data_IF_047024548181
#
_entry.id   IF_047024548181
#
_cell.length_a   1.000
_cell.length_b   1.000
_cell.length_c   1.000
_cell.angle_alpha   90.00
_cell.angle_beta   90.00
_cell.angle_gamma   90.00
#
_symmetry.space_group_name_H-M   'P 1'
#
loop_
_entity.id
_entity.type
_entity.pdbx_description
1 polymer ?
#
# COMPACT_ATOMS: atom_id res chain seq x y z
N UNK A 1 -19.44 7.02 10.67
CA UNK A 1 -18.22 7.52 9.89
C UNK A 1 -17.26 7.00 9.87
N UNK A 2 -16.76 6.69 8.96
CA UNK A 2 -14.92 6.32 9.38
C UNK A 2 -14.37 7.25 8.84
N UNK A 3 -13.11 7.43 9.77
CA UNK A 3 -12.04 8.60 9.34
C UNK A 3 -10.15 8.12 8.87
N UNK A 4 -10.05 8.29 8.27
CA UNK A 4 -8.45 7.82 8.40
C UNK A 4 -7.65 9.00 7.61
N UNK A 5 -6.22 8.58 7.71
CA UNK A 5 -5.64 8.66 6.53
C UNK A 5 -4.84 8.56 4.97
N UNK A 6 -5.35 9.05 4.39
CA UNK A 6 -4.78 8.47 3.18
C UNK A 6 -3.83 9.40 2.68
N UNK A 7 -2.15 8.78 2.49
CA UNK A 7 -1.41 9.24 2.77
C UNK A 7 -1.28 10.43 3.88
N UNK A 8 -0.95 11.87 3.25
CA UNK A 8 -1.10 12.94 4.76
C UNK A 8 -2.39 13.52 4.55
N UNK A 9 -3.61 13.34 3.51
CA UNK A 9 -4.84 13.83 3.71
C UNK A 9 -5.48 13.43 4.58
N UNK A 10 -6.31 13.98 5.47
CA UNK A 10 -7.31 13.35 5.81
C UNK A 10 -9.06 12.93 5.11
N UNK A 11 -9.21 11.69 5.26
CA UNK A 11 -10.64 11.27 4.41
C UNK A 11 -11.87 10.71 5.32
N UNK A 12 -12.62 11.38 5.55
CA UNK A 12 -14.19 11.07 6.19
C UNK A 12 -15.03 10.77 5.14
N UNK A 13 -15.74 9.50 5.60
CA UNK A 13 -16.47 8.45 4.87
C UNK A 13 -17.41 7.84 5.30
N UNK A 14 -18.63 8.40 4.65
CA UNK A 14 -20.52 8.42 5.40
C UNK A 14 -20.99 6.72 4.80
N UNK A 15 -21.86 6.34 5.37
CA UNK A 15 -22.74 5.09 4.76
C UNK A 15 -22.16 4.71 3.71
N UNK A 16 -20.75 3.80 4.22
CA UNK A 16 -20.07 3.01 2.92
C UNK A 16 -20.84 1.35 3.01
N UNK A 17 -20.64 0.53 1.95
CA UNK A 17 -21.17 -0.36 1.92
C UNK A 17 -20.33 -1.17 3.04
N UNK A 18 -20.74 -1.97 4.20
CA UNK A 18 -19.79 -3.07 4.82
C UNK A 18 -18.99 -3.44 4.42
N UNK A 19 -19.31 -4.52 3.16
CA UNK A 19 -18.54 -5.19 2.36
C UNK A 19 -17.36 -4.78 0.80
N UNK A 20 -17.43 -3.12 1.23
CA UNK A 20 -16.01 -2.00 0.63
C UNK A 20 -15.02 -2.58 0.80
N UNK A 21 -14.36 -3.46 0.09
CA UNK A 21 -12.55 -3.39 0.06
C UNK A 21 -11.87 -2.40 0.01
N UNK A 22 -10.87 -2.04 0.49
CA UNK A 22 -9.85 -1.69 0.45
C UNK A 22 -9.33 -1.12 -1.19
N UNK A 23 -9.16 -2.25 -1.74
CA UNK A 23 -8.79 -2.24 -3.16
C UNK A 23 -9.99 -1.64 -4.00
N UNK A 24 -11.22 -1.85 -3.98
CA UNK A 24 -12.12 -1.05 -4.58
C UNK A 24 -12.71 0.18 -4.70
N UNK A 25 -12.58 1.00 -3.58
CA UNK A 25 -12.49 1.79 -2.54
C UNK A 25 -11.53 2.25 -3.09
N UNK A 26 -10.38 1.98 -3.25
CA UNK A 26 -9.20 3.00 -4.09
C UNK A 26 -9.56 3.35 -5.32
N UNK A 27 -9.91 2.35 -6.17
CA UNK A 27 -9.95 2.07 -7.92
C UNK A 27 -11.26 3.07 -8.17
N UNK A 28 -12.19 2.82 -7.41
CA UNK A 28 -13.71 3.35 -7.94
C UNK A 28 -14.01 4.57 -7.25
N UNK A 29 -13.94 4.95 -6.50
CA UNK A 29 -14.03 5.96 -5.53
C UNK A 29 -13.08 6.66 -5.25
N UNK A 30 -11.52 6.67 -5.17
CA UNK A 30 -10.75 7.80 -5.09
C UNK A 30 -9.88 7.86 -6.49
N UNK A 31 -10.54 7.02 -7.35
CA UNK A 31 -9.75 6.75 -8.74
C UNK A 31 -8.17 6.85 -8.22
N UNK A 32 -7.75 6.04 -7.53
CA UNK A 32 -6.36 5.54 -7.51
C UNK A 32 -5.95 4.24 -8.06
N UNK A 33 -5.78 4.27 -9.61
CA UNK A 33 -5.53 2.84 -10.02
C UNK A 33 -4.41 1.85 -9.55
N UNK A 34 -3.26 2.88 -9.23
CA UNK A 34 -2.24 2.16 -9.01
C UNK A 34 -2.31 0.48 -8.27
N UNK A 35 -3.02 0.52 -7.10
CA UNK A 35 -3.32 -0.64 -6.47
C UNK A 35 -3.99 -1.58 -8.05
N UNK A 36 -3.50 -3.22 -7.53
CA UNK A 36 -3.93 -3.73 -8.85
C UNK A 36 -4.98 -5.19 -8.15
N UNK A 37 -6.19 -5.56 -9.12
CA UNK A 37 -6.79 -6.87 -8.88
C UNK A 37 -6.19 -7.41 -9.64
N UNK A 38 -5.55 -8.76 -8.75
CA UNK A 38 -4.68 -9.83 -9.80
C UNK A 38 -5.43 -11.04 -9.24
N UNK A 39 -5.80 -11.51 -8.27
CA UNK A 39 -6.37 -12.86 -7.57
C UNK A 39 -7.44 -12.66 -7.06
N UNK A 40 -7.47 -11.50 -6.12
CA UNK A 40 -8.94 -11.61 -5.09
C UNK A 40 -8.69 -12.55 -3.56
N UNK A 41 -7.66 -13.16 -3.94
CA UNK A 41 -7.47 -14.03 -2.80
C UNK A 41 -6.48 -13.81 -1.36
N UNK A 42 -5.68 -12.78 -2.63
CA UNK A 42 -4.53 -12.48 -1.55
C UNK A 42 -3.26 -13.07 -1.97
N UNK A 43 -3.53 -14.11 -2.52
CA UNK A 43 -2.24 -14.42 -3.03
C UNK A 43 -1.03 -13.86 -3.64
N UNK A 44 -1.22 -13.11 -4.46
CA UNK A 44 -0.39 -12.86 -5.69
C UNK A 44 0.17 -11.35 -5.37
N UNK A 45 -0.36 -10.58 -3.95
CA UNK A 45 0.43 -9.52 -3.77
C UNK A 45 0.37 -8.26 -4.30
N UNK A 46 -0.34 -8.21 -5.48
CA UNK A 46 -0.86 -7.18 -6.67
C UNK A 46 -1.54 -6.10 -5.74
N UNK A 47 -2.12 -6.18 -5.29
CA UNK A 47 -3.06 -5.76 -4.49
C UNK A 47 -2.33 -4.66 -2.96
N UNK A 48 -0.59 -5.36 -2.50
CA UNK A 48 -0.36 -4.57 -1.38
C UNK A 48 -0.12 -3.19 -1.56
N UNK A 49 -0.51 -2.87 -0.25
CA UNK A 49 -0.67 -1.45 0.39
C UNK A 49 -0.44 -1.41 1.78
N UNK A 50 0.49 0.06 2.54
CA UNK A 50 0.81 0.15 3.65
C UNK A 50 0.24 0.77 4.73
N UNK A 51 -0.19 0.08 5.76
CA UNK A 51 -0.85 0.50 6.75
C UNK A 51 -0.49 1.21 7.94
N UNK A 52 0.01 2.12 8.25
CA UNK A 52 0.14 2.61 9.46
C UNK A 52 -0.64 2.98 10.59
N UNK A 53 -0.60 2.32 11.86
CA UNK A 53 -1.31 2.49 12.75
C UNK A 53 -0.61 3.33 14.24
N UNK A 54 -1.13 4.45 15.24
CA UNK A 54 -0.30 4.36 16.20
C UNK A 54 -0.55 3.25 17.33
N UNK A 55 0.74 3.20 17.78
CA UNK A 55 0.73 1.98 18.86
C UNK A 55 1.59 2.58 19.57
N UNK A 56 1.36 3.06 21.21
CA UNK A 56 2.23 3.60 22.36
C UNK A 56 2.83 4.97 21.41
N UNK A 57 2.09 5.55 21.22
CA UNK A 57 3.05 6.75 20.49
C UNK A 57 3.46 6.98 19.19
N UNK A 58 3.85 5.94 19.16
CA UNK A 58 4.74 5.36 18.30
C UNK A 58 4.24 4.80 16.36
N UNK A 59 4.65 5.31 15.45
CA UNK A 59 3.99 4.70 14.47
C UNK A 59 4.38 3.26 13.72
N UNK A 60 3.36 2.20 13.91
CA UNK A 60 4.08 0.60 13.49
C UNK A 60 3.16 0.77 11.96
N UNK A 61 4.00 -0.06 10.77
CA UNK A 61 3.59 0.05 9.49
C UNK A 61 3.56 -1.32 9.44
N UNK A 62 2.24 -2.02 8.40
CA UNK A 62 2.56 -3.14 8.03
C UNK A 62 1.89 -3.31 6.35
N UNK A 63 2.36 -4.49 5.41
CA UNK A 63 1.58 -4.53 4.33
C UNK A 63 0.45 -5.26 4.65
N UNK A 64 -0.78 -5.19 3.84
CA UNK A 64 -1.53 -5.66 3.46
C UNK A 64 -2.12 -5.89 2.31
N UNK A 65 -3.41 -7.22 1.98
CA UNK A 65 -3.30 -6.96 0.36
C UNK A 65 -5.19 -6.92 0.77
N UNK A 66 -5.12 -5.51 0.49
CA UNK A 66 -6.24 -4.29 -0.22
C UNK A 66 -7.42 -4.95 -0.54
N UNK A 67 -7.54 -6.08 -1.66
CA UNK A 67 -8.27 -7.21 -2.16
C UNK A 67 -8.95 -7.88 -0.62
N UNK A 68 -8.54 -8.32 0.40
CA UNK A 68 -9.25 -8.61 1.37
C UNK A 68 -9.34 -8.24 2.46
N UNK A 69 -9.23 -6.20 2.70
CA UNK A 69 -9.49 -5.71 3.59
C UNK A 69 -10.57 -4.81 3.13
N UNK A 70 -11.02 -4.60 4.50
CA UNK A 70 -12.34 -4.14 3.98
C UNK A 70 -12.13 -2.59 4.83
N UNK A 71 -12.69 -1.22 4.22
CA UNK A 71 -12.61 0.17 4.90
C UNK A 71 -12.81 0.51 5.58
N UNK A 72 -14.11 -0.58 6.82
CA UNK A 72 -13.98 -0.25 8.27
C UNK A 72 -12.77 -0.05 8.94
N UNK A 73 -12.16 -1.02 8.35
CA UNK A 73 -10.53 -1.36 8.89
C UNK A 73 -9.56 -0.19 9.13
N UNK A 74 -9.56 0.39 8.39
CA UNK A 74 -9.07 2.05 8.20
C UNK A 74 -9.18 2.88 8.81
N UNK A 75 -10.18 3.02 10.19
CA UNK A 75 -10.51 3.58 11.16
C UNK A 75 -9.27 4.04 11.69
N UNK A 76 -9.34 5.56 12.10
CA UNK A 76 -7.93 5.98 12.48
C UNK A 76 -6.68 5.24 12.46
N UNK A 77 -6.23 5.15 11.23
CA UNK A 77 -5.31 4.41 10.48
C UNK A 77 -4.79 5.51 9.60
N UNK A 78 -3.39 5.06 9.06
CA UNK A 78 -2.84 5.78 7.48
C UNK A 78 -2.52 4.82 6.40
N UNK A 79 -3.57 5.27 5.23
CA UNK A 79 -3.02 4.33 4.31
C UNK A 79 -2.08 4.84 2.87
N UNK A 80 -1.43 4.06 2.89
CA UNK A 80 -0.50 4.68 1.68
C UNK A 80 -0.16 3.93 0.54
N UNK A 81 -0.15 4.46 -0.86
CA UNK A 81 -0.74 3.35 -1.74
C UNK A 81 0.49 4.23 -2.71
N UNK A 82 0.72 3.15 -3.61
CA UNK A 82 2.03 3.47 -4.62
C UNK A 82 1.99 4.80 -5.32
N UNK A 83 1.42 5.55 -5.75
CA UNK A 83 0.91 6.60 -6.11
C UNK A 83 1.37 7.75 -5.25
N UNK A 84 1.39 7.57 -3.64
CA UNK A 84 2.17 8.25 -2.68
C UNK A 84 3.39 8.37 -2.69
N UNK A 85 4.45 7.40 -3.51
CA UNK A 85 5.79 7.39 -2.96
C UNK A 85 6.01 8.46 -4.11
N UNK A 86 6.06 9.08 -5.08
CA UNK A 86 6.45 9.88 -5.61
C UNK A 86 6.83 11.17 -4.99
N UNK A 87 7.86 11.86 -4.96
CA UNK A 87 7.68 13.35 -4.79
C UNK A 87 7.73 14.11 -6.14
N UNK A 88 6.79 15.44 -6.46
CA UNK A 88 7.19 15.53 -7.98
C UNK A 88 7.36 14.95 -9.13
N UNK A 89 8.32 14.84 -9.29
CA UNK A 89 8.91 14.16 -10.49
C UNK A 89 9.97 12.87 -10.17
N UNK A 90 10.77 13.30 -8.58
CA UNK A 90 11.58 11.87 -8.38
C UNK A 90 10.81 10.92 -7.97
N UNK A 91 10.68 9.76 -8.63
CA UNK A 91 10.46 8.44 -7.76
C UNK A 91 11.07 8.02 -6.38
N UNK A 92 10.48 7.50 -6.08
CA UNK A 92 11.11 6.61 -4.84
C UNK A 92 12.03 5.32 -4.98
N UNK A 93 12.74 5.32 -4.06
CA UNK A 93 14.09 4.37 -4.45
C UNK A 93 13.15 2.95 -4.67
N UNK A 94 12.63 2.34 -3.77
CA UNK A 94 11.67 1.50 -4.20
C UNK A 94 10.82 1.31 -5.52
N UNK A 95 10.70 2.69 -6.51
CA UNK A 95 10.31 2.61 -7.50
C UNK A 95 11.34 2.46 -9.08
N UNK A 96 12.19 3.56 -8.60
CA UNK A 96 13.32 3.63 -8.91
C UNK A 96 14.49 2.50 -9.46
N UNK A 97 14.68 1.49 -8.06
CA UNK A 97 15.28 -0.06 -8.57
C UNK A 97 14.38 -0.75 -9.39
N UNK A 98 12.77 -0.35 -9.38
CA UNK A 98 12.33 -1.16 -10.72
C UNK A 98 12.76 -0.75 -11.77
N UNK A 99 12.63 0.04 -12.27
CA UNK A 99 13.43 0.96 -13.52
C UNK A 99 14.92 0.25 -13.61
N UNK A 100 15.83 0.81 -12.87
CA UNK A 100 17.47 0.95 -12.72
C UNK A 100 17.38 -0.89 -13.14
N UNK A 101 17.49 -1.62 -12.17
CA UNK A 101 17.56 -3.11 -12.12
C UNK A 101 16.63 -4.14 -13.42
N UNK A 102 15.78 -3.14 -14.23
CA UNK A 102 15.14 -4.03 -15.42
C UNK A 102 13.61 -4.91 -14.18
N UNK A 103 13.28 -4.62 -12.93
CA UNK A 103 12.65 -5.11 -12.35
C UNK A 103 11.32 -4.88 -13.11
N UNK A 104 10.61 -4.81 -13.89
CA UNK A 104 9.33 -4.41 -14.64
C UNK A 104 9.36 -4.59 -16.44
N UNK A 105 8.62 -5.65 -16.45
CA UNK A 105 8.50 -5.78 -17.78
C UNK A 105 7.10 -5.43 -18.38
N UNK A 106 5.39 -6.66 -17.92
CA UNK A 106 4.56 -6.14 -17.81
C UNK A 106 3.85 -4.83 -17.21
N UNK A 107 4.62 -4.62 -15.44
CA UNK A 107 4.51 -3.59 -15.29
C UNK A 107 2.75 -3.99 -14.34
N UNK A 108 2.42 -4.96 -14.28
CA UNK A 108 1.61 -5.25 -13.72
C UNK A 108 1.36 -5.01 -12.13
N UNK A 109 2.35 -6.37 -11.80
CA UNK A 109 2.87 -6.94 -10.39
C UNK A 109 4.09 -5.70 -10.03
N UNK A 110 4.09 -4.61 -10.54
CA UNK A 110 5.08 -3.88 -10.52
C UNK A 110 4.60 -2.89 -8.68
N UNK A 111 3.68 -2.39 -8.95
CA UNK A 111 3.16 -1.62 -7.50
C UNK A 111 3.10 -2.68 -6.63
N UNK A 112 2.49 -3.77 -6.41
CA UNK A 112 2.77 -4.34 -5.60
C UNK A 112 3.86 -4.72 -4.70
N UNK A 113 5.10 -5.22 -5.26
CA UNK A 113 6.80 -5.20 -4.97
C UNK A 113 6.70 -3.84 -4.62
N UNK A 114 6.69 -3.00 -5.09
CA UNK A 114 7.41 -1.73 -4.57
C UNK A 114 6.64 -1.33 -3.19
N UNK A 115 5.59 -1.47 -3.10
CA UNK A 115 4.58 -1.35 -1.79
C UNK A 115 5.21 -2.42 -0.72
N UNK A 116 5.71 -3.68 -1.16
CA UNK A 116 6.36 -4.48 -0.11
C UNK A 116 7.82 -3.90 0.05
N UNK A 117 8.43 -3.33 -0.44
CA UNK A 117 9.74 -2.84 -0.32
C UNK A 117 9.77 -2.06 0.42
N UNK A 118 8.76 -0.96 -0.18
CA UNK A 118 8.38 0.51 1.16
C UNK A 118 8.43 -0.06 2.79
N UNK A 119 7.02 -0.40 2.43
CA UNK A 119 7.10 -1.33 3.85
C UNK A 119 7.98 -1.53 4.85
N UNK A 120 8.83 -2.79 4.06
CA UNK A 120 10.02 -3.19 4.88
C UNK A 120 11.04 -2.27 5.08
N UNK A 121 11.04 -1.44 4.71
CA UNK A 121 11.97 0.47 5.01
C UNK A 121 11.33 0.96 5.81
N UNK A 122 9.92 1.03 6.09
CA UNK A 122 9.15 1.78 7.05
C UNK A 122 9.14 0.55 8.50
N UNK A 123 9.94 -0.75 8.64
CA UNK A 123 9.99 -1.54 9.40
C UNK A 123 11.16 -2.00 9.82
N UNK A 124 12.56 -1.79 9.07
CA UNK A 124 13.39 -2.30 9.35
C UNK A 124 14.59 -1.04 9.48
N UNK A 125 15.55 -1.66 9.96
CA UNK A 125 16.83 -0.82 11.26
C UNK A 125 17.90 -0.84 9.67
N UNK A 126 17.48 -1.45 9.03
CA UNK A 126 18.98 -1.76 7.60
C UNK A 126 18.48 -2.78 6.75
N UNK A 127 19.57 -3.01 5.89
CA UNK A 127 19.46 -3.62 4.66
C UNK A 127 20.29 -5.24 5.44
N UNK A 128 19.11 -6.08 5.28
CA UNK A 128 19.11 -7.69 5.17
C UNK A 128 18.38 -8.10 4.18
N UNK A 129 19.15 -9.44 3.22
CA UNK A 129 19.04 -10.07 1.84
C UNK A 129 17.88 -10.79 2.45
N UNK A 130 17.78 -11.47 3.51
CA UNK A 130 16.77 -12.51 3.99
C UNK A 130 15.20 -11.90 4.15
N UNK A 131 15.03 -10.38 5.03
CA UNK A 131 14.09 -9.79 5.31
C UNK A 131 13.99 -9.79 4.19
N UNK A 132 14.36 -8.63 3.16
CA UNK A 132 14.17 -8.35 1.71
C UNK A 132 13.69 -9.54 0.66
N UNK A 133 13.93 -11.08 0.72
CA UNK A 133 13.25 -12.11 0.07
C UNK A 133 12.03 -12.34 1.08
N UNK A 134 11.90 -12.17 2.07
CA UNK A 134 10.70 -12.57 2.55
C UNK A 134 9.64 -11.28 2.83
N UNK A 135 9.59 -10.11 2.51
CA UNK A 135 8.60 -9.00 2.16
C UNK A 135 8.22 -9.89 1.12
N UNK A 136 9.00 -9.97 0.07
CA UNK A 136 8.50 -10.02 -1.60
C UNK A 136 7.82 -11.62 -2.01
#
# INVERSE_FOLDING_TARGET
MIQFLLNNQLVSENALDPNLTVLNYLRTRQQRPGTKEGCASGDCGACSVTLGKAVGGTMQYETINSCLTLVSALQGKQLITVEDLRHGRALHPAQQAMVDCHGSQCGFCTPGFVMSLFSLQKTASGWDRHQAETAL
#
